data_IF_324986776638
#
_entry.id   IF_324986776638
#
_cell.length_a   1.000
_cell.length_b   1.000
_cell.length_c   1.000
_cell.angle_alpha   90.00
_cell.angle_beta   90.00
_cell.angle_gamma   90.00
#
_symmetry.space_group_name_H-M   'P 1'
#
loop_
_entity.id
_entity.type
_entity.pdbx_description
1 polymer ?
#
# COMPACT_ATOMS: atom_id res chain seq x y z
N UNK A 1 -17.75 -6.43 -3.63
CA UNK A 1 -16.47 -5.71 -3.50
C UNK A 1 -16.25 -5.38 -4.58
N UNK A 2 -15.43 -4.63 -4.29
CA UNK A 2 -14.65 -3.31 -5.25
C UNK A 2 -13.18 -3.27 -5.07
N UNK A 3 -12.22 -3.30 -6.34
CA UNK A 3 -10.44 -3.29 -6.31
C UNK A 3 -10.81 -1.66 -5.96
N UNK A 4 -9.60 -1.67 -5.56
CA UNK A 4 -9.19 -0.30 -5.31
C UNK A 4 -7.95 -0.05 -5.42
N UNK A 5 -7.65 1.30 -6.16
CA UNK A 5 -6.14 2.12 -6.06
C UNK A 5 -5.70 2.79 -5.22
N UNK A 6 -4.78 2.87 -4.81
CA UNK A 6 -4.03 3.41 -4.32
C UNK A 6 -2.52 3.29 -3.82
N UNK A 7 -1.96 4.38 -3.26
CA UNK A 7 -0.25 4.14 -3.18
C UNK A 7 -0.20 3.96 -1.57
N UNK A 8 0.71 3.47 -0.85
CA UNK A 8 1.21 3.35 0.18
C UNK A 8 2.82 4.44 0.25
N UNK A 9 3.01 5.54 0.64
CA UNK A 9 4.33 6.04 0.94
C UNK A 9 4.64 5.66 2.28
N UNK A 10 6.03 4.50 2.74
CA UNK A 10 6.50 4.30 3.98
C UNK A 10 7.00 5.24 4.42
N UNK A 11 7.18 5.41 6.23
CA UNK A 11 8.09 6.40 6.67
C UNK A 11 9.84 6.31 6.02
N UNK A 12 10.50 7.13 6.10
CA UNK A 12 11.71 6.96 6.25
C UNK A 12 12.33 6.69 4.75
N UNK A 13 13.65 5.98 4.72
CA UNK A 13 13.50 5.38 3.16
C UNK A 13 14.23 4.03 3.68
N UNK A 14 13.77 3.21 3.99
CA UNK A 14 13.97 1.07 4.29
C UNK A 14 14.50 1.12 2.48
N UNK A 15 15.50 -0.05 2.51
CA UNK A 15 16.03 -0.42 1.50
C UNK A 15 15.05 -1.71 0.62
N UNK A 16 14.57 -1.74 -0.24
CA UNK A 16 13.58 -2.40 -1.08
C UNK A 16 14.30 -3.63 -1.48
N UNK A 17 14.51 -4.46 -0.35
CA UNK A 17 15.66 -6.03 -0.53
C UNK A 17 15.04 -6.95 -0.87
N UNK A 18 15.21 -8.37 -1.23
CA UNK A 18 14.26 -9.45 -1.55
C UNK A 18 13.57 -10.04 -0.11
N UNK A 19 14.43 -9.77 0.82
CA UNK A 19 14.18 -9.91 2.24
C UNK A 19 12.67 -9.52 2.59
N UNK A 20 12.32 -8.15 2.81
CA UNK A 20 11.74 -6.70 2.45
C UNK A 20 10.58 -7.19 1.87
N UNK A 21 10.41 -7.45 0.42
CA UNK A 21 9.28 -8.31 -0.72
C UNK A 21 8.63 -9.22 -0.10
N UNK A 22 9.90 -10.12 0.52
CA UNK A 22 8.93 -11.21 1.05
C UNK A 22 8.41 -11.28 2.20
N UNK A 23 8.88 -10.45 3.21
CA UNK A 23 7.97 -10.19 4.30
C UNK A 23 6.53 -9.57 4.00
N UNK A 24 6.66 -8.77 2.79
CA UNK A 24 5.28 -7.76 2.28
C UNK A 24 4.39 -8.85 1.51
N UNK A 25 4.74 -10.18 1.10
CA UNK A 25 4.23 -10.92 0.30
C UNK A 25 3.65 -11.99 1.28
N UNK A 26 4.32 -12.23 2.40
CA UNK A 26 3.64 -13.33 3.50
C UNK A 26 2.87 -12.62 4.40
N UNK A 27 2.95 -11.36 4.63
CA UNK A 27 1.96 -10.64 5.16
C UNK A 27 1.12 -10.04 4.87
N UNK A 28 0.33 -10.68 3.17
CA UNK A 28 -0.61 -10.15 2.69
C UNK A 28 -1.07 -9.45 1.99
N UNK A 29 0.60 -8.72 0.94
CA UNK A 29 0.53 -7.36 0.34
C UNK A 29 0.75 -8.16 -1.16
N UNK A 30 0.31 -9.37 -1.21
CA UNK A 30 0.37 -9.91 -3.00
C UNK A 30 -0.04 -9.38 -3.86
N UNK A 31 -0.94 -8.29 -3.55
CA UNK A 31 -1.77 -7.47 -4.61
C UNK A 31 -0.75 -6.25 -4.44
N UNK A 32 -0.10 -5.86 -3.51
CA UNK A 32 0.83 -4.51 -3.64
C UNK A 32 2.13 -4.70 -4.59
N UNK A 33 2.58 -3.51 -5.19
CA UNK A 33 3.74 -3.79 -6.14
C UNK A 33 4.95 -2.56 -4.96
N UNK A 34 6.10 -3.30 -4.25
CA UNK A 34 7.12 -2.51 -3.88
C UNK A 34 7.63 -1.21 -4.79
N UNK A 35 7.95 -0.59 -4.86
CA UNK A 35 9.32 0.07 -5.53
C UNK A 35 9.49 1.32 -4.48
N UNK A 36 10.90 1.94 -4.83
CA UNK A 36 11.58 3.15 -4.52
C UNK A 36 11.97 3.73 -5.50
N UNK A 37 11.74 5.34 -5.59
CA UNK A 37 12.37 6.16 -6.30
C UNK A 37 12.49 7.62 -5.70
N UNK A 38 13.90 7.58 -6.05
CA UNK A 38 14.84 9.28 -5.45
C UNK A 38 14.86 8.67 -3.85
N UNK A 39 14.86 7.67 -3.40
CA UNK A 39 14.80 7.55 -1.95
C UNK A 39 13.10 7.71 -0.98
N UNK A 40 12.38 7.81 -2.09
CA UNK A 40 10.64 7.52 -1.29
C UNK A 40 10.29 6.16 -1.98
N UNK A 41 10.11 5.04 -0.32
CA UNK A 41 9.63 3.84 -0.88
C UNK A 41 8.28 3.87 -0.64
N UNK A 42 8.21 3.48 -1.65
CA UNK A 42 5.98 3.15 -2.23
C UNK A 42 5.71 1.80 -2.07
N UNK A 43 4.29 1.48 -1.72
CA UNK A 43 3.43 0.62 -2.28
C UNK A 43 2.31 0.62 -3.60
N UNK A 44 2.39 0.30 -4.27
CA UNK A 44 1.07 0.39 -5.13
C UNK A 44 -0.02 -0.85 -5.03
N UNK A 45 -1.10 -0.70 -4.54
CA UNK A 45 -1.92 -1.86 -4.28
C UNK A 45 -3.17 -1.62 -5.38
N UNK A 46 -3.77 -2.68 -5.52
CA UNK A 46 -4.70 -3.26 -6.15
C UNK A 46 -5.67 -4.08 -5.24
N UNK A 47 -6.52 -3.36 -4.28
CA UNK A 47 -6.77 -4.51 -2.76
C UNK A 47 -8.37 -4.32 -3.27
N UNK A 48 -8.84 -5.42 -2.98
CA UNK A 48 -10.43 -5.67 -2.89
C UNK A 48 -11.09 -5.49 -1.36
N UNK A 49 -11.46 -5.04 -1.53
CA UNK A 49 -12.86 -4.77 -0.11
C UNK A 49 -13.89 -4.10 -0.70
N UNK A 50 -14.96 -4.33 0.58
CA UNK A 50 -16.11 -3.60 0.77
C UNK A 50 -16.43 -2.03 0.76
N UNK A 51 -15.46 -1.63 1.34
CA UNK A 51 -14.66 -0.08 0.98
C UNK A 51 -13.91 0.15 1.08
N UNK A 52 -13.14 1.55 0.51
CA UNK A 52 -12.10 2.24 0.19
C UNK A 52 -11.42 1.94 1.73
N UNK A 53 -11.81 2.94 2.66
CA UNK A 53 -11.63 2.60 3.90
C UNK A 53 -10.90 1.52 4.60
N UNK A 54 -11.86 0.42 4.60
CA UNK A 54 -11.15 -1.55 4.20
C UNK A 54 -10.18 -1.54 3.57
N UNK A 55 -10.11 -1.42 2.50
CA UNK A 55 -8.64 -1.74 1.72
C UNK A 55 -7.71 -1.13 2.20
N UNK A 56 -7.33 0.35 2.35
CA UNK A 56 -6.56 0.63 2.59
C UNK A 56 -6.27 0.41 4.49
N UNK A 57 -6.67 0.41 5.39
CA UNK A 57 -6.79 -0.06 6.80
C UNK A 57 -5.94 -1.69 7.03
N UNK A 58 -6.72 -2.70 5.67
CA UNK A 58 -6.04 -3.53 5.94
C UNK A 58 -5.03 -3.54 5.29
N UNK A 59 -4.33 -2.91 4.03
CA UNK A 59 -3.01 -2.56 3.77
C UNK A 59 -2.41 -1.72 5.17
N UNK A 60 -2.36 -1.35 5.19
CA UNK A 60 -1.92 -0.32 6.19
C UNK A 60 -1.52 -1.53 7.38
N UNK A 61 -2.52 -2.49 8.01
CA UNK A 61 -2.19 -2.98 9.01
C UNK A 61 -1.08 -4.55 8.83
N UNK A 62 -1.19 -4.71 7.39
CA UNK A 62 -0.06 -6.26 6.63
C UNK A 62 1.39 -5.22 6.29
N UNK A 63 1.32 -4.08 6.36
CA UNK A 63 2.90 -3.30 6.24
C UNK A 63 3.40 -3.01 7.42
N UNK A 64 2.33 -2.51 8.55
CA UNK A 64 2.82 -2.31 9.80
C UNK A 64 2.91 -3.65 10.57
N UNK A 65 2.47 -4.97 10.26
CA UNK A 65 3.18 -6.38 10.37
C UNK A 65 4.74 -6.64 10.07
N UNK A 66 4.93 -6.05 9.37
CA UNK A 66 6.81 -6.35 8.94
C UNK A 66 7.40 -5.07 9.77
N UNK A 67 7.01 -4.01 10.27
CA UNK A 67 7.97 -3.57 10.66
C UNK A 67 8.00 -2.02 10.44
N UNK A 68 6.90 -1.99 8.78
CA UNK A 68 7.10 -0.77 8.09
C UNK A 68 5.92 0.26 8.40
N UNK A 69 6.58 1.33 8.34
CA UNK A 69 5.64 2.41 8.90
C UNK A 69 5.08 3.34 7.54
N UNK A 70 3.91 3.64 7.88
CA UNK A 70 2.89 4.22 6.59
C UNK A 70 3.05 6.22 6.62
N UNK A 71 3.95 6.72 5.87
CA UNK A 71 3.73 8.47 6.01
C UNK A 71 2.47 8.58 6.02
N UNK A 72 1.98 8.69 4.45
CA UNK A 72 0.98 8.29 3.84
C UNK A 72 0.12 7.76 3.03
N UNK A 73 -1.46 8.39 2.39
CA UNK A 73 -1.89 7.49 1.01
C UNK A 73 -2.02 8.35 0.27
N UNK A 74 -1.76 8.02 -0.95
CA UNK A 74 -1.99 8.63 -2.44
C UNK A 74 -3.24 8.04 -2.85
N UNK A 75 -3.84 8.52 -3.31
CA UNK A 75 -5.20 8.13 -3.96
C UNK A 75 -5.59 8.83 -5.90
N UNK A 76 -5.31 8.53 -6.76
CA UNK A 76 -5.47 9.06 -7.97
C UNK A 76 -7.07 9.43 -8.25
N UNK A 77 -7.13 11.07 -8.05
CA UNK A 77 -8.40 11.96 -8.16
C UNK A 77 -9.22 11.24 -8.85
N UNK A 78 -9.38 10.62 -9.85
CA UNK A 78 -10.42 9.81 -10.86
C UNK A 78 -10.77 8.63 -10.46
N UNK A 79 -9.85 8.01 -9.68
CA UNK A 79 -10.60 7.02 -8.54
C UNK A 79 -11.79 7.03 -7.65
N UNK A 80 -11.96 7.71 -7.04
CA UNK A 80 -13.03 8.27 -6.32
C UNK A 80 -14.35 8.53 -7.36
N UNK A 81 -15.66 7.64 -6.81
CA UNK A 81 -16.65 8.59 -7.38
C UNK A 81 -16.94 9.85 -6.98
N UNK A 82 -17.17 10.25 -7.36
CA UNK A 82 -17.55 11.69 -7.27
C UNK A 82 -18.87 11.92 -6.66
N UNK A 83 -19.27 12.14 -5.69
CA UNK A 83 -20.98 12.36 -4.98
C UNK A 83 -21.65 12.93 -6.18
N UNK A 84 -22.84 12.85 -6.74
CA UNK A 84 -23.86 13.31 -7.39
C UNK A 84 -24.62 14.34 -6.90
#
# INVERSE_FOLDING_TARGET
MATYEFTLILQGSPELTDEVANQLFEAGCDDGTPGTCEGVFSIDFHRTGRTLEEAINSAVANVKSVGLAVERIEIEAGALPVPA
#
